data_IF_360318627995
#
_entry.id   IF_360318627995
#
_cell.length_a   1.000
_cell.length_b   1.000
_cell.length_c   1.000
_cell.angle_alpha   90.00
_cell.angle_beta   90.00
_cell.angle_gamma   90.00
#
_symmetry.space_group_name_H-M   'P 1'
#
loop_
_entity.id
_entity.type
_entity.pdbx_description
1 polymer ?
#
# COMPACT_ATOMS: atom_id res chain seq x y z
N UNK A 1 14.21 15.99 39.23
CA UNK A 1 14.12 17.03 39.22
C UNK A 1 13.43 17.39 37.42
N UNK A 2 13.66 16.25 36.65
CA UNK A 2 13.30 16.16 35.74
C UNK A 2 12.27 16.06 34.73
N UNK A 3 11.40 15.62 35.44
CA UNK A 3 10.33 15.21 34.86
C UNK A 3 9.14 15.76 34.41
N UNK A 4 9.18 17.40 35.08
CA UNK A 4 8.39 18.65 34.82
C UNK A 4 8.59 18.90 33.56
N UNK A 5 9.65 19.22 32.54
CA UNK A 5 9.89 19.57 31.44
C UNK A 5 9.08 18.88 30.23
N UNK A 6 9.01 17.87 30.14
CA UNK A 6 8.35 17.56 29.08
C UNK A 6 6.84 17.24 29.61
N UNK A 7 5.92 17.39 30.39
CA UNK A 7 4.77 18.28 30.91
C UNK A 7 4.95 19.69 30.49
N UNK A 8 5.10 20.21 30.91
CA UNK A 8 5.42 21.93 30.23
C UNK A 8 5.13 22.06 28.79
N UNK A 9 4.80 21.29 28.14
CA UNK A 9 5.12 21.54 26.60
C UNK A 9 3.76 21.84 26.47
N UNK A 10 2.34 20.83 27.43
CA UNK A 10 0.64 21.10 27.43
C UNK A 10 0.29 21.76 28.11
N UNK A 11 -0.90 22.38 27.51
CA UNK A 11 -1.01 23.29 28.81
C UNK A 11 -1.99 22.87 29.47
N UNK A 12 -1.63 22.89 31.06
CA UNK A 12 -2.06 21.85 31.60
C UNK A 12 -3.66 21.31 32.16
N UNK A 13 -4.25 22.16 32.06
CA UNK A 13 -5.46 21.67 31.64
C UNK A 13 -5.98 20.43 30.45
N UNK A 14 -5.52 20.74 29.35
CA UNK A 14 -5.64 19.76 28.27
C UNK A 14 -5.35 18.23 28.26
N UNK A 15 -3.80 18.89 28.90
CA UNK A 15 -3.08 17.69 29.48
C UNK A 15 -3.43 16.44 30.79
N UNK A 16 -3.95 17.21 31.71
CA UNK A 16 -5.14 16.29 32.66
C UNK A 16 -6.39 15.93 32.17
N UNK A 17 -6.93 16.48 31.36
CA UNK A 17 -8.16 15.57 30.63
C UNK A 17 -7.54 14.17 29.42
N UNK A 18 -6.49 14.23 28.96
CA UNK A 18 -5.79 14.01 28.05
C UNK A 18 -5.15 12.28 29.32
N UNK A 19 -4.66 12.81 30.20
CA UNK A 19 -4.07 11.56 31.13
C UNK A 19 -5.47 11.07 31.79
N UNK A 20 -6.64 11.87 32.54
CA UNK A 20 -7.97 11.71 32.48
C UNK A 20 -8.16 10.40 31.70
N UNK A 21 -8.12 10.31 30.56
CA UNK A 21 -8.72 9.16 29.43
C UNK A 21 -7.80 8.50 28.75
N UNK A 22 -6.42 8.18 29.10
CA UNK A 22 -5.51 7.41 28.97
C UNK A 22 -4.57 7.12 30.26
N UNK A 23 -4.27 6.51 31.10
CA UNK A 23 -4.04 6.60 32.48
C UNK A 23 -2.77 5.76 31.94
N UNK A 24 -2.88 5.29 30.92
CA UNK A 24 -2.26 3.73 30.72
C UNK A 24 -0.56 5.07 29.87
N UNK A 25 -0.76 6.17 30.00
CA UNK A 25 0.30 6.62 29.32
C UNK A 25 0.90 7.52 31.02
N UNK A 26 0.46 7.11 31.98
CA UNK A 26 0.96 7.72 33.57
C UNK A 26 2.26 6.54 33.80
N UNK A 27 2.10 5.85 32.74
CA UNK A 27 3.27 4.43 33.69
C UNK A 27 4.40 5.15 34.30
N UNK A 28 4.34 4.67 35.81
CA UNK A 28 5.28 5.34 36.91
C UNK A 28 6.76 4.96 36.57
N UNK A 29 7.32 4.41 35.46
CA UNK A 29 8.59 4.13 35.51
C UNK A 29 9.13 5.10 34.47
N UNK A 30 9.89 5.51 35.42
CA UNK A 30 11.15 6.43 35.20
C UNK A 30 12.44 5.79 34.55
N UNK A 31 12.74 6.78 32.81
CA UNK A 31 11.92 7.68 32.70
C UNK A 31 10.61 7.34 31.88
N UNK A 32 9.58 8.38 31.88
CA UNK A 32 8.05 8.13 31.38
C UNK A 32 8.55 7.63 29.94
N UNK A 33 7.53 7.06 29.70
CA UNK A 33 7.21 6.46 27.76
C UNK A 33 6.98 7.55 27.34
N UNK A 34 6.25 8.52 27.34
CA UNK A 34 6.08 9.89 26.99
C UNK A 34 7.14 10.37 26.85
N UNK A 35 7.73 10.19 28.20
CA UNK A 35 9.04 11.87 27.90
C UNK A 35 10.22 11.09 26.98
N UNK A 36 10.45 9.78 27.23
CA UNK A 36 11.61 9.12 26.02
C UNK A 36 11.05 9.66 24.68
N UNK A 37 9.47 9.29 24.12
CA UNK A 37 8.71 9.76 22.90
C UNK A 37 9.05 11.47 22.57
N UNK A 38 9.12 12.02 23.55
CA UNK A 38 9.64 14.15 23.66
C UNK A 38 10.21 14.18 23.65
N UNK A 39 11.31 13.55 24.23
CA UNK A 39 12.95 13.16 23.48
C UNK A 39 13.42 13.05 22.36
N UNK A 40 12.84 11.92 22.10
CA UNK A 40 12.71 11.35 20.75
C UNK A 40 12.60 12.40 19.46
N UNK A 41 11.41 12.61 19.02
CA UNK A 41 10.67 13.56 18.46
C UNK A 41 11.59 14.92 18.14
N UNK A 42 12.17 15.70 19.50
CA UNK A 42 12.64 16.92 19.85
C UNK A 42 14.26 16.38 19.04
N UNK A 43 14.42 15.26 19.44
CA UNK A 43 16.23 15.06 18.49
C UNK A 43 15.84 15.14 17.31
N UNK A 44 14.89 14.45 16.75
CA UNK A 44 14.52 14.50 15.24
C UNK A 44 13.61 15.87 14.52
N UNK A 45 14.18 16.45 15.58
CA UNK A 45 13.67 18.30 14.84
C UNK A 45 12.23 18.49 15.00
N UNK A 46 11.48 18.25 15.48
CA UNK A 46 10.38 18.40 15.91
C UNK A 46 10.22 19.97 16.92
N UNK A 47 9.58 21.00 16.26
CA UNK A 47 8.90 22.16 17.53
C UNK A 47 8.01 21.49 18.25
N UNK A 48 8.43 21.98 19.57
CA UNK A 48 7.62 21.89 21.06
C UNK A 48 6.15 21.96 20.45
N UNK A 49 5.69 23.08 19.81
CA UNK A 49 4.10 22.95 19.57
C UNK A 49 3.76 21.93 18.72
N UNK A 50 4.18 21.39 17.56
CA UNK A 50 3.56 20.35 17.31
C UNK A 50 3.60 19.00 17.83
N UNK A 51 4.45 18.68 19.07
CA UNK A 51 4.45 17.77 19.53
C UNK A 51 3.78 17.69 20.34
N UNK A 52 3.17 18.48 21.20
CA UNK A 52 2.22 19.45 22.15
C UNK A 52 1.13 18.91 21.47
N UNK A 53 0.80 19.43 19.94
CA UNK A 53 -0.81 18.97 19.35
C UNK A 53 -0.62 17.49 18.27
N UNK A 54 0.27 16.85 18.40
CA UNK A 54 0.18 15.26 18.01
C UNK A 54 0.03 14.62 19.40
N UNK A 55 0.63 15.29 20.32
CA UNK A 55 -0.26 14.09 21.87
C UNK A 55 -1.54 14.32 21.76
N UNK A 56 -1.67 15.47 21.74
CA UNK A 56 -3.13 15.73 21.68
C UNK A 56 -4.35 14.93 20.33
N UNK A 57 -3.68 14.69 19.39
CA UNK A 57 -4.07 14.04 18.83
C UNK A 57 -4.51 12.96 18.89
N UNK A 58 -3.05 12.18 19.15
CA UNK A 58 -3.07 10.64 18.63
C UNK A 58 -2.39 10.28 19.86
N UNK A 59 -2.79 9.96 21.13
CA UNK A 59 -2.33 9.99 22.33
C UNK A 59 -2.34 8.38 22.58
N UNK A 60 -2.93 7.57 22.03
CA UNK A 60 -2.85 6.06 21.40
C UNK A 60 -1.68 5.29 20.98
N UNK A 61 -0.93 6.05 19.69
CA UNK A 61 0.25 6.51 19.17
C UNK A 61 1.24 6.11 20.12
N UNK A 62 1.56 7.09 21.36
CA UNK A 62 2.35 6.56 22.47
C UNK A 62 2.22 5.41 23.42
N UNK A 63 0.68 4.96 23.47
CA UNK A 63 0.70 3.72 24.41
C UNK A 63 1.14 2.75 23.78
N UNK A 64 0.42 2.91 22.90
CA UNK A 64 0.78 1.25 22.28
C UNK A 64 2.10 1.14 20.70
N UNK A 65 2.84 2.07 20.62
CA UNK A 65 3.98 1.96 19.95
C UNK A 65 5.13 2.61 20.75
N UNK A 66 6.07 1.23 20.25
CA UNK A 66 7.84 1.92 20.61
C UNK A 66 8.28 2.64 19.78
N UNK A 67 9.34 3.31 20.42
CA UNK A 67 10.00 4.57 19.68
C UNK A 67 10.88 3.83 18.75
N UNK A 68 11.17 2.28 19.12
CA UNK A 68 11.83 1.47 17.60
C UNK A 68 11.06 1.47 16.92
N UNK A 69 9.64 0.78 16.42
CA UNK A 69 8.89 0.80 15.53
C UNK A 69 8.96 2.10 14.65
N UNK A 70 8.76 3.28 15.18
CA UNK A 70 8.31 4.71 15.21
C UNK A 70 10.03 5.18 14.01
N UNK A 71 10.61 4.78 14.44
CA UNK A 71 12.13 4.99 14.41
C UNK A 71 12.36 3.78 13.30
N UNK A 72 12.01 2.61 12.92
CA UNK A 72 11.90 2.15 11.90
C UNK A 72 11.52 2.55 10.74
N UNK A 73 10.00 2.68 10.95
CA UNK A 73 9.24 3.32 10.18
C UNK A 73 9.58 4.35 9.35
N UNK A 74 10.06 5.59 10.25
CA UNK A 74 10.87 7.06 9.50
C UNK A 74 12.05 6.30 8.64
N UNK A 75 12.56 5.18 8.93
CA UNK A 75 14.00 4.80 8.53
C UNK A 75 13.49 4.54 7.18
N UNK A 76 12.37 3.39 7.25
CA UNK A 76 11.70 2.65 5.95
C UNK A 76 11.40 4.12 4.77
N UNK A 77 10.80 5.26 5.32
CA UNK A 77 10.47 6.21 4.83
C UNK A 77 11.19 6.73 3.97
N UNK A 78 12.85 7.22 4.36
CA UNK A 78 13.92 7.37 3.77
C UNK A 78 14.15 6.72 2.93
N UNK A 79 14.51 4.99 2.92
CA UNK A 79 14.53 4.25 1.54
C UNK A 79 13.35 5.03 0.54
N UNK A 80 12.38 5.01 1.12
CA UNK A 80 11.62 5.17 -0.57
C UNK A 80 11.43 6.51 -0.80
N UNK A 81 12.12 6.96 -0.43
CA UNK A 81 12.76 8.86 -0.71
C UNK A 81 12.26 9.73 -0.19
N UNK A 82 11.74 9.75 1.35
CA UNK A 82 11.38 10.61 1.68
C UNK A 82 12.18 11.80 2.54
N UNK A 83 12.55 12.48 2.05
CA UNK A 83 13.75 13.92 2.30
C UNK A 83 12.89 13.77 4.24
N UNK A 84 13.70 13.89 5.10
CA UNK A 84 13.60 14.11 6.45
C UNK A 84 13.11 15.58 6.72
N UNK A 85 13.29 16.78 5.87
CA UNK A 85 12.07 18.23 5.75
C UNK A 85 10.61 17.48 5.61
N UNK A 86 10.40 16.66 4.65
CA UNK A 86 9.03 16.17 3.83
C UNK A 86 8.08 15.16 5.48
N UNK A 87 8.97 14.41 6.09
CA UNK A 87 8.29 13.72 7.15
C UNK A 87 8.41 14.47 8.19
N UNK A 88 9.20 15.00 8.45
CA UNK A 88 8.94 16.41 9.78
C UNK A 88 7.76 17.00 9.38
N UNK A 89 7.49 17.53 8.68
CA UNK A 89 6.67 18.76 8.26
C UNK A 89 5.18 18.15 7.57
N UNK A 90 5.21 16.88 7.43
CA UNK A 90 4.11 16.45 6.61
C UNK A 90 3.65 15.10 7.43
N UNK A 91 4.01 14.09 7.63
CA UNK A 91 4.06 12.50 8.10
C UNK A 91 3.84 12.76 9.48
N UNK A 92 5.08 13.04 10.15
CA UNK A 92 4.90 13.19 12.22
C UNK A 92 3.80 14.31 12.11
N UNK A 93 3.31 15.17 11.90
CA UNK A 93 2.25 16.16 12.60
C UNK A 93 0.61 15.82 11.79
N UNK A 94 0.52 15.01 10.87
CA UNK A 94 -0.99 14.88 9.73
C UNK A 94 -1.21 13.67 9.98
N UNK A 95 -0.18 12.71 9.88
CA UNK A 95 -0.37 11.36 9.72
C UNK A 95 0.33 10.41 10.82
N UNK A 96 -0.04 10.37 11.60
CA UNK A 96 0.83 10.20 12.85
C UNK A 96 0.65 8.62 13.39
N UNK A 97 -0.11 8.45 12.84
CA UNK A 97 -0.41 6.38 12.95
C UNK A 97 0.12 5.39 11.97
N UNK A 98 0.32 6.50 11.16
CA UNK A 98 1.67 5.88 9.84
C UNK A 98 3.08 4.92 10.94
N UNK A 99 3.40 5.85 11.79
CA UNK A 99 4.13 5.40 12.87
C UNK A 99 4.22 4.37 13.57
N UNK A 100 3.05 4.21 13.59
CA UNK A 100 2.49 2.78 14.46
C UNK A 100 2.36 1.43 13.77
N UNK A 101 2.48 1.76 11.90
CA UNK A 101 2.05 0.62 11.04
C UNK A 101 3.29 -0.44 11.46
N UNK A 102 2.98 -1.47 10.99
CA UNK A 102 4.15 -2.79 10.89
C UNK A 102 4.71 -2.55 9.08
N UNK A 103 5.60 -2.42 9.17
CA UNK A 103 6.42 -1.99 7.32
C UNK A 103 6.02 -3.55 6.73
N UNK A 104 6.17 -4.32 7.28
CA UNK A 104 6.39 -5.59 6.33
C UNK A 104 4.44 -5.81 6.28
N UNK A 105 3.62 -5.68 7.18
CA UNK A 105 2.26 -6.19 7.33
C UNK A 105 1.35 -5.18 6.69
N UNK A 106 1.74 -3.99 6.82
CA UNK A 106 0.75 -2.76 6.24
C UNK A 106 1.33 -2.14 5.00
N UNK A 107 2.63 -2.22 5.19
CA UNK A 107 3.70 -0.50 4.33
C UNK A 107 3.68 -1.57 2.87
N UNK A 108 4.45 -2.61 3.03
CA UNK A 108 4.81 -3.64 2.60
C UNK A 108 3.90 -4.10 1.20
N UNK A 109 2.78 -4.44 1.54
CA UNK A 109 1.82 -5.15 0.65
C UNK A 109 1.12 -4.17 -0.14
N UNK A 110 0.98 -2.60 0.55
CA UNK A 110 0.59 -1.61 -0.31
C UNK A 110 1.83 -1.29 -1.69
N UNK A 111 3.39 -0.87 -1.77
CA UNK A 111 3.98 -0.70 -2.18
C UNK A 111 4.39 -1.83 -2.95
N UNK A 112 3.67 -3.18 -2.45
CA UNK A 112 4.01 -4.77 -3.99
C UNK A 112 2.97 -4.08 -5.02
N UNK A 113 1.37 -3.50 -3.81
CA UNK A 113 0.32 -3.90 -5.17
C UNK A 113 0.61 -2.99 -6.38
N UNK A 114 1.38 -1.95 -5.75
CA UNK A 114 1.67 -0.42 -6.59
C UNK A 114 2.68 -0.55 -7.62
N UNK A 115 3.65 -1.29 -7.39
CA UNK A 115 4.92 -1.76 -8.12
C UNK A 115 4.19 -3.04 -9.22
N UNK A 116 3.15 -3.73 -8.49
CA UNK A 116 2.62 -4.69 -10.19
C UNK A 116 1.60 -3.79 -11.01
N UNK A 117 1.13 -2.50 -10.87
CA UNK A 117 0.43 -1.87 -11.16
C UNK A 117 1.25 -0.70 -12.07
N UNK A 118 2.60 -1.04 -12.15
CA UNK A 118 3.33 0.12 -12.56
C UNK A 118 4.22 1.54 -12.25
N UNK A 119 3.36 1.75 -11.27
CA UNK A 119 3.67 3.13 -9.98
C UNK A 119 5.02 2.81 -9.68
N UNK A 120 5.65 4.34 -9.61
CA UNK A 120 7.09 4.26 -9.39
C UNK A 120 6.96 4.92 -7.44
N UNK A 121 7.73 4.05 -6.93
CA UNK A 121 7.94 4.89 -5.06
C UNK A 121 7.52 5.90 -4.73
N UNK A 122 8.29 6.68 -6.31
CA UNK A 122 8.13 8.54 -5.84
C UNK A 122 6.81 8.87 -5.86
N UNK A 123 5.83 8.54 -6.75
CA UNK A 123 4.61 8.94 -6.87
C UNK A 123 3.37 8.85 -5.72
N UNK A 124 3.99 7.45 -4.78
CA UNK A 124 3.69 7.46 -3.42
C UNK A 124 3.52 8.73 -2.86
N UNK A 125 4.92 9.55 -3.16
CA UNK A 125 4.88 10.52 -2.12
C UNK A 125 3.81 11.50 -1.80
N UNK A 126 3.07 11.58 -2.43
CA UNK A 126 2.32 12.81 -2.74
C UNK A 126 0.99 12.36 -1.98
N UNK A 127 1.21 11.74 -1.54
CA UNK A 127 -0.17 10.80 -0.78
C UNK A 127 -0.08 9.91 0.14
N UNK A 128 0.65 10.24 1.20
CA UNK A 128 0.80 9.69 2.43
C UNK A 128 -0.17 8.67 3.25
N UNK A 129 -1.61 9.33 2.85
CA UNK A 129 -2.55 8.23 3.21
C UNK A 129 -3.36 6.74 2.01
N UNK A 130 -2.10 6.59 1.52
CA UNK A 130 -2.35 5.54 0.64
C UNK A 130 -2.25 4.11 1.82
N UNK A 131 -1.20 4.26 2.37
CA UNK A 131 -1.01 3.83 3.61
C UNK A 131 -1.77 3.23 4.75
N UNK A 132 -3.00 3.81 4.25
CA UNK A 132 -4.33 3.31 5.36
C UNK A 132 -5.32 2.21 4.85
N UNK A 133 -6.00 2.37 6.10
CA UNK A 133 -6.45 0.47 5.61
C UNK A 133 -7.21 0.43 3.90
N UNK A 134 -7.81 1.81 3.88
CA UNK A 134 -8.47 1.97 2.47
C UNK A 134 -7.73 2.52 1.31
N UNK A 135 -6.38 1.96 1.30
CA UNK A 135 -5.46 1.94 0.22
C UNK A 135 -6.18 1.11 -1.52
N UNK A 136 -6.87 0.31 -1.56
CA UNK A 136 -7.55 -0.19 -2.21
C UNK A 136 -8.78 1.14 -2.91
N UNK A 137 -9.67 1.64 -1.71
CA UNK A 137 -10.24 2.74 -2.32
C UNK A 137 -9.52 3.67 -3.38
N UNK A 138 -8.36 4.60 -2.75
CA UNK A 138 -7.87 4.79 -3.43
C UNK A 138 -7.06 5.01 -4.39
N UNK A 139 -6.48 3.64 -4.59
CA UNK A 139 -5.98 3.07 -6.10
C UNK A 139 -7.19 3.09 -6.88
N UNK A 140 -8.47 2.71 -6.58
CA UNK A 140 -9.66 3.10 -7.29
C UNK A 140 -10.09 4.47 -8.05
N UNK A 141 -9.73 4.94 -7.10
CA UNK A 141 -10.12 6.35 -7.28
C UNK A 141 -8.83 6.78 -8.40
N UNK A 142 -7.88 6.72 -8.16
CA UNK A 142 -6.77 7.29 -8.91
C UNK A 142 -6.85 6.85 -10.20
N UNK A 143 -6.92 5.33 -10.58
CA UNK A 143 -7.23 4.22 -11.50
C UNK A 143 -8.59 5.30 -12.59
N UNK A 144 -9.33 6.06 -11.56
CA UNK A 144 -10.11 6.21 -12.37
C UNK A 144 -9.93 8.03 -12.79
N UNK A 145 -8.80 8.86 -11.91
CA UNK A 145 -8.61 9.79 -12.34
C UNK A 145 -7.71 10.16 -13.83
N UNK A 146 -6.95 8.84 -13.59
CA UNK A 146 -5.81 8.15 -14.38
C UNK A 146 -5.02 9.03 -14.24
N UNK A 147 -4.51 9.56 -12.56
CA UNK A 147 -3.39 9.51 -11.80
C UNK A 147 -2.39 8.69 -12.16
N UNK A 148 -1.09 8.95 -11.63
CA UNK A 148 0.27 8.04 -11.78
C UNK A 148 0.70 7.00 -12.13
N UNK A 149 0.38 7.42 -13.68
CA UNK A 149 0.28 6.11 -14.82
C UNK A 149 -0.47 5.06 -14.40
N UNK A 150 -1.46 4.98 -13.74
CA UNK A 150 -2.43 4.04 -13.10
C UNK A 150 -3.22 3.49 -14.35
N UNK A 151 -3.16 1.59 -14.73
CA UNK A 151 -3.92 1.52 -15.76
C UNK A 151 -5.65 1.54 -15.74
N UNK A 152 -6.47 2.46 -16.07
CA UNK A 152 -7.82 2.45 -16.23
C UNK A 152 -8.84 0.63 -15.80
N UNK A 153 -9.67 0.72 -14.97
CA UNK A 153 -10.24 -0.27 -13.85
C UNK A 153 -10.74 -0.92 -15.46
N UNK A 154 -10.38 -2.47 -15.42
CA UNK A 154 -10.82 -3.26 -16.53
C UNK A 154 -9.77 -3.28 -17.48
N UNK A 155 -8.73 -2.49 -17.84
CA UNK A 155 -7.92 -2.39 -19.22
C UNK A 155 -7.51 -4.28 -19.45
N UNK A 156 -6.73 -4.39 -18.49
CA UNK A 156 -6.26 -6.03 -18.69
C UNK A 156 -7.30 -6.75 -19.08
N UNK A 157 -8.88 -6.93 -18.87
CA UNK A 157 -9.83 -7.93 -19.52
C UNK A 157 -9.91 -7.09 -20.68
N UNK A 158 -10.31 -5.95 -20.95
CA UNK A 158 -10.39 -5.33 -22.47
C UNK A 158 -9.75 -6.16 -23.71
N UNK A 159 -8.12 -5.89 -22.74
CA UNK A 159 -6.77 -6.24 -23.64
C UNK A 159 -6.84 -7.84 -24.32
N UNK A 160 -7.34 -8.37 -22.80
CA UNK A 160 -7.09 -9.98 -23.30
C UNK A 160 -8.43 -10.34 -24.03
N UNK A 161 -9.13 -9.66 -23.93
CA UNK A 161 -10.18 -10.05 -24.96
C UNK A 161 -10.50 -9.70 -26.50
N UNK A 162 -9.39 -8.38 -26.50
CA UNK A 162 -9.19 -8.33 -28.13
C UNK A 162 -8.32 -8.85 -28.61
N UNK A 163 -7.04 -9.51 -27.53
CA UNK A 163 -5.98 -10.46 -28.00
C UNK A 163 -6.72 -11.79 -28.52
N UNK A 164 -7.10 -12.32 -27.57
CA UNK A 164 -8.22 -13.83 -28.25
C UNK A 164 -9.36 -13.09 -29.29
N UNK A 165 -9.80 -12.25 -29.69
CA UNK A 165 -10.47 -12.51 -30.90
C UNK A 165 -9.45 -11.61 -31.72
N UNK A 166 -8.46 -11.54 -31.37
CA UNK A 166 -7.16 -11.24 -32.44
C UNK A 166 -6.20 -12.92 -33.08
N UNK A 167 -6.33 -13.26 -32.47
CA UNK A 167 -6.24 -14.71 -32.20
C UNK A 167 -6.96 -15.58 -32.97
N UNK A 168 -8.45 -16.00 -32.53
CA UNK A 168 -9.25 -16.04 -33.43
C UNK A 168 -9.62 -15.91 -34.42
N UNK A 169 -9.32 -14.79 -35.19
CA UNK A 169 -8.96 -14.40 -36.30
C UNK A 169 -8.20 -14.66 -37.69
N UNK A 170 -7.11 -14.99 -36.79
CA UNK A 170 -5.78 -15.62 -37.67
C UNK A 170 -6.04 -16.57 -37.42
N UNK A 171 -6.22 -17.74 -37.15
CA UNK A 171 -6.57 -19.33 -36.96
C UNK A 171 -7.96 -18.94 -37.86
N UNK A 172 -8.94 -18.49 -38.04
CA UNK A 172 -9.98 -18.42 -39.06
C UNK A 172 -10.00 -18.04 -40.82
N UNK A 173 -8.70 -17.93 -40.75
CA UNK A 173 -7.95 -17.30 -42.10
C UNK A 173 -7.13 -17.97 -42.42
N UNK A 174 -6.77 -19.49 -42.28
CA UNK A 174 -5.65 -20.30 -42.50
C UNK A 174 -6.42 -21.84 -43.64
N UNK A 175 -8.21 -21.31 -44.01
CA UNK A 175 -8.96 -22.15 -44.50
C UNK A 175 -9.76 -21.65 -46.12
N UNK A 176 -8.80 -20.94 -46.58
CA UNK A 176 -9.26 -20.23 -47.54
C UNK A 176 -8.16 -20.03 -48.97
N UNK A 177 -7.60 -20.94 -49.07
CA UNK A 177 -7.38 -21.08 -50.43
C UNK A 177 -6.77 -22.53 -51.17
N UNK A 178 -7.73 -23.01 -52.04
CA UNK A 178 -6.93 -24.42 -52.56
C UNK A 178 -7.85 -24.51 -53.81
N UNK A 179 -7.66 -23.47 -55.16
CA UNK A 179 -7.48 -24.01 -56.33
C UNK A 179 -6.24 -25.39 -56.81
N UNK A 180 -7.52 -26.90 -57.38
CA UNK A 180 -7.23 -27.94 -57.28
C UNK A 180 -6.09 -28.37 -58.78
N UNK A 181 -5.50 -29.32 -58.88
CA UNK A 181 -5.57 -30.50 -59.69
C UNK A 181 -5.00 -31.57 -59.44
N UNK A 182 -5.99 -32.91 -59.85
CA UNK A 182 -5.76 -34.54 -59.42
C UNK A 182 -4.47 -34.75 -60.01
N UNK A 183 -3.87 -36.32 -59.44
CA UNK A 183 -4.46 -37.59 -59.93
C UNK A 183 -4.22 -38.69 -58.55
N UNK A 184 -4.93 -39.18 -58.33
CA UNK A 184 -4.74 -40.91 -57.73
C UNK A 184 -4.69 -41.91 -56.99
N UNK A 185 -5.67 -42.30 -56.31
CA UNK A 185 -5.60 -43.49 -56.29
C UNK A 185 -5.20 -44.51 -54.91
N UNK A 186 -6.31 -44.42 -54.10
CA UNK A 186 -6.09 -46.21 -53.20
C UNK A 186 -6.03 -46.30 -51.48
N UNK A 187 -6.92 -46.56 -51.07
CA UNK A 187 -6.93 -47.33 -49.81
C UNK A 187 -6.67 -47.00 -48.31
N UNK A 188 -7.22 -47.08 -47.49
CA UNK A 188 -8.19 -47.99 -47.04
C UNK A 188 -8.64 -47.38 -45.77
N UNK A 189 -9.58 -47.25 -44.82
CA UNK A 189 -9.87 -47.55 -43.05
C UNK A 189 -9.15 -47.64 -42.28
N UNK A 190 -9.48 -46.32 -41.53
CA UNK A 190 -9.30 -46.41 -40.02
C UNK A 190 -8.91 -45.05 -39.03
N UNK A 191 -10.12 -44.22 -38.99
CA UNK A 191 -10.07 -42.86 -38.00
C UNK A 191 -11.41 -42.17 -37.62
N UNK A 192 -11.55 -43.37 -36.50
CA UNK A 192 -12.94 -42.93 -36.29
C UNK A 192 -13.08 -43.10 -34.81
N UNK A 193 -12.39 -42.80 -33.73
CA UNK A 193 -12.16 -43.64 -32.14
C UNK A 193 -11.61 -42.07 -31.39
N UNK A 194 -11.09 -41.17 -31.98
CA UNK A 194 -9.85 -40.70 -30.70
C UNK A 194 -10.81 -39.31 -30.41
N UNK A 195 -11.34 -38.74 -31.47
CA UNK A 195 -12.13 -37.42 -31.43
C UNK A 195 -13.39 -37.07 -30.09
N UNK A 196 -13.61 -38.39 -29.50
CA UNK A 196 -14.44 -38.05 -28.57
C UNK A 196 -14.11 -38.19 -26.95
N UNK A 197 -12.79 -38.65 -27.11
CA UNK A 197 -12.34 -38.85 -25.47
C UNK A 197 -11.74 -37.19 -24.72
N UNK A 198 -11.62 -36.05 -26.06
CA UNK A 198 -11.31 -34.63 -25.34
C UNK A 198 -12.60 -34.02 -24.90
N UNK A 199 -13.74 -34.52 -25.09
CA UNK A 199 -15.18 -33.59 -24.99
C UNK A 199 -15.32 -34.14 -23.59
N UNK A 200 -15.05 -35.72 -23.12
CA UNK A 200 -15.62 -36.19 -21.87
C UNK A 200 -15.03 -35.78 -20.29
N UNK A 201 -13.76 -35.35 -20.57
CA UNK A 201 -12.87 -35.27 -19.47
C UNK A 201 -13.01 -33.35 -19.07
N UNK A 202 -13.69 -32.36 -19.56
CA UNK A 202 -13.78 -31.15 -19.26
C UNK A 202 -15.08 -30.78 -18.12
N UNK A 203 -15.51 -31.88 -17.61
CA UNK A 203 -16.53 -31.56 -17.12
C UNK A 203 -16.49 -31.87 -15.29
N UNK A 204 -15.57 -31.28 -14.80
CA UNK A 204 -15.85 -31.21 -13.19
C UNK A 204 -14.72 -30.27 -12.39
#
# INVERSE_FOLDING_TARGET
MQATAAVELVQGAQLQELLDRHPDLLQAQHPSPLQAWVEFLRAYGLAAPDISRLLLACPELFAHCSIYEAGRTLLFFKTLGYQDCHIRARIVPYYPHLLAKQIERDICPVLNHLSSMGCSSQDVWEFPRIFGNDFRRHIRKFQYLGLYGLPPVGSQQRQQWQQQQQQQSVEGKCSGESDGVSDGSSSSSDEAVDSLHWLMMSVQ
#
